data_IF_825802979635
#
_entry.id   IF_825802979635
#
_cell.length_a   1.000
_cell.length_b   1.000
_cell.length_c   1.000
_cell.angle_alpha   90.00
_cell.angle_beta   90.00
_cell.angle_gamma   90.00
#
_symmetry.space_group_name_H-M   'P 1'
#
loop_
_entity.id
_entity.type
_entity.pdbx_description
1 polymer ?
#
# COMPACT_ATOMS: atom_id res chain seq x y z
N UNK A 1 106.28 80.10 -12.91
CA UNK A 1 107.61 78.63 -12.21
C UNK A 1 106.68 77.26 -11.51
N UNK A 2 106.44 76.26 -13.15
CA UNK A 2 106.21 74.73 -12.33
C UNK A 2 107.32 74.03 -12.68
N UNK A 3 107.73 73.39 -11.72
CA UNK A 3 109.09 72.44 -12.08
C UNK A 3 108.36 71.09 -12.47
N UNK A 4 108.51 70.31 -13.36
CA UNK A 4 107.96 69.22 -13.91
C UNK A 4 109.15 68.34 -13.16
N UNK A 5 108.39 67.37 -12.46
CA UNK A 5 108.82 66.18 -11.65
C UNK A 5 108.85 65.14 -12.30
N UNK A 6 109.99 64.10 -13.34
CA UNK A 6 109.92 62.74 -13.26
C UNK A 6 110.07 61.94 -12.40
N UNK A 7 109.15 61.41 -11.92
CA UNK A 7 109.57 59.81 -11.30
C UNK A 7 109.70 58.65 -12.62
N UNK A 8 110.89 58.24 -11.82
CA UNK A 8 111.04 56.75 -12.82
C UNK A 8 110.48 55.70 -11.89
N UNK A 9 109.52 54.91 -12.71
CA UNK A 9 109.09 53.69 -11.13
C UNK A 9 109.91 52.59 -11.68
N UNK A 10 110.45 51.99 -10.29
CA UNK A 10 111.49 50.61 -10.36
C UNK A 10 110.36 49.62 -10.04
N UNK A 11 109.22 49.94 -9.77
CA UNK A 11 107.85 48.82 -9.05
C UNK A 11 107.52 47.73 -10.44
N UNK A 12 108.14 46.80 -10.35
CA UNK A 12 107.91 46.05 -11.41
C UNK A 12 107.00 44.98 -11.07
N UNK A 13 105.81 44.58 -11.94
CA UNK A 13 104.69 43.66 -11.52
C UNK A 13 105.22 42.41 -10.94
N UNK A 14 106.23 41.56 -10.91
CA UNK A 14 106.96 40.71 -10.65
C UNK A 14 106.82 40.77 -9.35
N UNK A 15 106.66 41.91 -8.28
CA UNK A 15 106.86 41.74 -6.74
C UNK A 15 105.44 42.51 -6.23
N UNK A 16 104.39 42.31 -7.25
CA UNK A 16 103.42 42.10 -6.57
C UNK A 16 102.85 40.72 -5.90
N UNK A 17 102.81 40.93 -4.83
CA UNK A 17 101.99 39.87 -3.80
C UNK A 17 100.87 39.02 -4.66
N UNK A 18 100.65 37.56 -4.85
CA UNK A 18 99.83 37.34 -5.39
C UNK A 18 98.59 37.05 -4.91
N UNK A 19 97.65 37.98 -5.36
CA UNK A 19 96.28 38.11 -4.39
C UNK A 19 95.50 36.50 -4.22
N UNK A 20 95.45 35.86 -3.72
CA UNK A 20 94.48 34.61 -3.64
C UNK A 20 93.39 35.22 -3.92
N UNK A 21 92.40 35.26 -4.82
CA UNK A 21 91.40 35.65 -4.90
C UNK A 21 90.22 34.76 -4.38
N UNK A 22 90.56 33.39 -3.79
CA UNK A 22 90.00 32.43 -3.17
C UNK A 22 90.98 32.00 -2.44
N UNK A 23 90.93 32.04 -0.89
CA UNK A 23 91.92 31.18 -0.04
C UNK A 23 91.25 30.09 0.31
N UNK A 24 92.07 29.08 0.60
CA UNK A 24 91.56 27.82 0.84
C UNK A 24 90.44 27.63 2.17
N UNK A 25 90.56 28.72 2.73
CA UNK A 25 89.40 28.52 4.22
C UNK A 25 88.12 28.75 3.36
N UNK A 26 88.29 29.58 2.43
CA UNK A 26 86.74 30.35 2.23
C UNK A 26 86.09 29.29 1.31
N UNK A 27 86.93 28.12 0.44
CA UNK A 27 86.51 27.19 -0.62
C UNK A 27 86.35 26.17 0.56
N UNK A 28 86.80 25.75 1.62
CA UNK A 28 86.25 24.90 2.66
C UNK A 28 84.93 24.99 3.72
N UNK A 29 84.90 26.53 3.96
CA UNK A 29 83.53 26.86 4.34
C UNK A 29 82.35 27.19 3.53
N UNK A 30 82.60 27.18 2.30
CA UNK A 30 81.72 27.21 1.44
C UNK A 30 81.09 25.73 0.71
N UNK A 31 82.49 24.55 1.03
CA UNK A 31 81.79 23.24 0.61
C UNK A 31 80.92 22.93 1.81
N UNK A 32 81.89 23.55 3.21
CA UNK A 32 80.71 23.00 4.34
C UNK A 32 79.38 23.56 4.50
N UNK A 33 79.04 24.81 3.84
CA UNK A 33 78.30 25.39 3.60
C UNK A 33 77.12 24.55 3.10
N UNK A 34 77.17 24.36 1.81
CA UNK A 34 76.85 23.45 0.67
C UNK A 34 76.67 22.33 1.33
N UNK A 35 77.57 21.32 2.03
CA UNK A 35 77.22 19.97 2.80
C UNK A 35 75.83 20.04 3.45
N UNK A 36 76.24 21.41 4.75
CA UNK A 36 75.43 21.52 5.74
C UNK A 36 74.18 21.78 4.70
N UNK A 37 73.60 22.27 3.84
CA UNK A 37 72.70 22.83 3.51
C UNK A 37 71.97 21.19 2.47
N UNK A 38 72.92 20.20 2.04
CA UNK A 38 72.53 19.30 1.37
C UNK A 38 71.78 18.05 2.78
N UNK A 39 72.24 18.17 3.71
CA UNK A 39 72.36 17.50 5.07
C UNK A 39 70.79 17.71 5.65
N UNK A 40 70.44 19.51 5.65
CA UNK A 40 69.07 19.98 5.72
C UNK A 40 67.92 19.48 5.11
N UNK A 41 68.56 19.58 3.81
CA UNK A 41 67.32 18.97 2.56
C UNK A 41 66.98 17.95 3.02
N UNK A 42 67.73 16.93 2.66
CA UNK A 42 67.78 15.21 3.23
C UNK A 42 67.02 15.16 4.66
N UNK A 43 67.24 15.52 5.04
CA UNK A 43 66.68 15.22 6.94
C UNK A 43 64.99 15.38 7.10
N UNK A 44 65.02 17.01 5.82
CA UNK A 44 63.35 17.32 5.97
C UNK A 44 62.93 16.59 4.66
N UNK A 45 63.19 15.95 3.98
CA UNK A 45 62.99 14.97 3.01
C UNK A 45 62.18 13.77 3.58
N UNK A 46 63.43 13.20 4.59
CA UNK A 46 63.40 11.86 5.18
C UNK A 46 61.96 12.13 6.40
N UNK A 47 61.80 13.08 7.03
CA UNK A 47 60.80 13.30 7.75
C UNK A 47 59.37 13.59 7.38
N UNK A 48 59.46 14.04 5.95
CA UNK A 48 57.86 13.91 5.10
C UNK A 48 58.02 12.47 4.84
N UNK A 49 58.64 11.70 4.18
CA UNK A 49 58.45 10.40 3.98
C UNK A 49 58.41 9.73 5.09
N UNK A 50 58.47 9.57 6.06
CA UNK A 50 58.15 8.80 7.50
C UNK A 50 56.44 9.44 8.03
N UNK A 51 56.23 10.21 7.50
CA UNK A 51 55.08 11.33 8.02
C UNK A 51 53.77 10.94 6.73
N UNK A 52 53.92 10.45 5.50
CA UNK A 52 53.33 9.80 4.57
C UNK A 52 53.15 8.53 4.74
N UNK A 53 54.31 7.43 5.07
CA UNK A 53 54.09 6.23 5.46
C UNK A 53 53.17 5.87 6.40
N UNK A 54 52.96 7.01 7.76
CA UNK A 54 52.00 6.95 8.79
C UNK A 54 50.80 7.00 8.01
N UNK A 55 50.76 8.08 7.48
CA UNK A 55 49.18 8.23 6.61
C UNK A 55 48.77 7.56 6.12
N UNK A 56 49.53 6.48 5.47
CA UNK A 56 49.51 5.55 4.33
C UNK A 56 48.69 4.36 5.17
N UNK A 57 49.73 4.40 6.24
CA UNK A 57 49.26 2.93 6.82
C UNK A 57 47.91 2.99 7.83
N UNK A 58 47.23 4.85 8.22
CA UNK A 58 46.37 4.82 8.86
C UNK A 58 45.32 4.63 8.11
N UNK A 59 45.47 4.89 6.71
CA UNK A 59 44.42 5.02 5.57
C UNK A 59 44.23 3.59 5.02
N UNK A 60 45.16 2.31 5.38
CA UNK A 60 44.99 1.36 4.90
C UNK A 60 43.58 0.22 5.86
N UNK A 61 44.40 0.63 7.58
CA UNK A 61 43.83 0.34 8.22
C UNK A 61 42.84 0.35 8.72
N UNK A 62 42.02 2.03 8.23
CA UNK A 62 40.97 2.44 7.99
C UNK A 62 39.70 1.89 6.95
N UNK A 63 40.29 1.41 5.77
CA UNK A 63 39.64 0.94 5.06
C UNK A 63 39.54 -0.68 5.22
N UNK A 64 40.43 -1.26 5.97
CA UNK A 64 40.28 -2.42 6.51
C UNK A 64 38.94 -3.01 7.54
N UNK A 65 39.09 -1.40 8.35
CA UNK A 65 37.66 -1.41 9.21
C UNK A 65 36.14 -1.08 8.65
N UNK A 66 36.25 -0.41 7.36
CA UNK A 66 35.59 -0.51 6.25
C UNK A 66 34.86 -1.75 5.40
N UNK A 67 35.81 -1.96 5.07
CA UNK A 67 35.69 -3.35 4.02
C UNK A 67 34.95 -4.75 5.44
N UNK A 68 35.37 -4.83 6.40
CA UNK A 68 34.70 -5.51 7.73
C UNK A 68 33.35 -5.21 8.12
N UNK A 69 33.12 -3.49 8.09
CA UNK A 69 31.78 -3.13 8.65
C UNK A 69 30.56 -3.50 7.58
N UNK A 70 31.42 -3.57 6.03
CA UNK A 70 30.40 -3.89 5.04
C UNK A 70 30.17 -4.98 5.14
N UNK A 71 31.17 -5.89 4.94
CA UNK A 71 30.96 -7.47 5.27
C UNK A 71 29.93 -8.01 6.21
N UNK A 72 29.98 -7.60 7.67
CA UNK A 72 29.00 -7.60 8.89
C UNK A 72 27.28 -7.05 8.26
N UNK A 73 27.25 -5.93 7.90
CA UNK A 73 26.43 -5.04 7.21
C UNK A 73 25.65 -6.40 6.15
N UNK A 74 26.16 -6.85 5.47
CA UNK A 74 25.92 -7.53 4.53
C UNK A 74 25.73 -9.06 4.78
N UNK A 75 26.11 -9.61 5.59
CA UNK A 75 25.52 -10.69 6.94
C UNK A 75 25.02 -10.37 7.20
N UNK A 76 24.82 -8.94 7.84
CA UNK A 76 23.11 -9.07 8.49
C UNK A 76 21.73 -9.10 7.63
N UNK A 77 22.32 -8.29 6.37
CA UNK A 77 21.46 -8.16 5.21
C UNK A 77 21.20 -9.12 4.97
N UNK A 78 21.64 -10.30 4.52
CA UNK A 78 21.40 -11.77 4.01
C UNK A 78 20.99 -12.57 5.40
N UNK A 79 20.89 -12.28 6.78
CA UNK A 79 20.40 -12.72 7.69
C UNK A 79 18.61 -12.00 7.84
N UNK A 80 18.31 -10.82 7.27
CA UNK A 80 17.30 -10.61 6.81
C UNK A 80 16.76 -10.88 5.60
N UNK A 81 17.04 -12.64 5.26
CA UNK A 81 16.60 -12.90 4.37
C UNK A 81 15.01 -13.03 4.85
N UNK A 82 14.60 -12.04 4.27
CA UNK A 82 13.14 -11.91 3.62
C UNK A 82 12.39 -13.72 4.69
N UNK A 83 11.84 -13.58 5.74
CA UNK A 83 11.28 -14.38 7.07
C UNK A 83 10.51 -14.94 5.82
N UNK A 84 10.85 -16.42 4.65
CA UNK A 84 9.60 -16.73 3.99
C UNK A 84 8.18 -17.23 4.56
N UNK A 85 8.57 -17.57 6.01
CA UNK A 85 7.62 -17.60 7.12
C UNK A 85 6.46 -16.49 7.55
N UNK A 86 6.88 -15.30 7.50
CA UNK A 86 6.10 -13.80 7.98
C UNK A 86 5.34 -13.89 6.50
N UNK A 87 6.11 -14.27 4.99
CA UNK A 87 5.12 -13.94 3.45
C UNK A 87 4.48 -15.10 3.66
N UNK A 88 4.30 -16.28 3.82
CA UNK A 88 3.72 -17.34 3.86
C UNK A 88 2.28 -17.28 4.97
N UNK A 89 2.66 -16.69 5.97
CA UNK A 89 2.22 -16.29 7.13
C UNK A 89 0.69 -15.18 6.36
N UNK A 90 1.17 -14.37 5.61
CA UNK A 90 0.88 -12.95 5.51
C UNK A 90 -0.51 -13.48 3.90
N UNK A 91 0.21 -14.55 3.24
CA UNK A 91 -0.27 -14.97 2.21
C UNK A 91 -1.69 -16.22 2.65
N UNK A 92 -1.29 -16.85 4.03
CA UNK A 92 -2.16 -17.47 4.34
C UNK A 92 -3.47 -17.12 5.18
N UNK A 93 -2.94 -15.60 5.54
CA UNK A 93 -4.24 -15.15 6.23
C UNK A 93 -4.56 -14.43 4.84
N UNK A 94 -4.67 -13.85 4.31
CA UNK A 94 -5.16 -13.17 2.55
C UNK A 94 -5.99 -14.40 2.01
N UNK A 95 -5.74 -15.44 1.81
CA UNK A 95 -6.43 -16.52 1.74
C UNK A 95 -7.25 -17.07 2.47
N UNK A 96 -7.47 -16.93 3.78
CA UNK A 96 -8.34 -16.90 4.44
C UNK A 96 -9.26 -15.59 4.66
N UNK A 97 -8.98 -14.37 4.29
CA UNK A 97 -9.87 -13.81 4.49
C UNK A 97 -10.76 -13.53 2.92
N UNK A 98 -10.02 -13.81 2.17
CA UNK A 98 -10.60 -13.97 0.63
C UNK A 98 -11.82 -15.03 0.94
N UNK A 99 -11.22 -16.30 1.13
CA UNK A 99 -12.80 -16.97 1.73
C UNK A 99 -14.08 -17.24 2.87
N UNK A 100 -13.40 -16.17 3.50
CA UNK A 100 -14.56 -15.53 4.51
C UNK A 100 -15.34 -14.54 3.91
N UNK A 101 -14.62 -14.05 3.23
CA UNK A 101 -15.32 -12.44 2.02
C UNK A 101 -16.71 -13.44 1.25
N UNK A 102 -15.93 -14.64 0.24
CA UNK A 102 -16.52 -14.88 -0.62
C UNK A 102 -17.64 -15.62 0.09
N UNK A 103 -17.34 -16.56 1.38
CA UNK A 103 -18.57 -17.16 1.92
C UNK A 103 -19.85 -15.83 2.48
N UNK A 104 -19.19 -14.73 2.76
CA UNK A 104 -20.09 -13.96 2.96
C UNK A 104 -21.16 -13.61 2.43
N UNK A 105 -20.38 -13.47 0.87
CA UNK A 105 -21.16 -12.62 -0.16
C UNK A 105 -22.37 -14.00 -0.83
N UNK A 106 -21.48 -15.17 -0.68
CA UNK A 106 -22.49 -16.37 -1.26
C UNK A 106 -23.67 -16.44 -0.37
N UNK A 107 -23.42 -16.70 1.39
CA UNK A 107 -24.53 -16.04 1.99
C UNK A 107 -25.33 -14.46 1.72
N UNK A 108 -24.91 -13.52 1.15
CA UNK A 108 -26.02 -12.57 0.92
C UNK A 108 -26.64 -12.67 -0.07
N UNK A 109 -25.91 -13.61 -1.03
CA UNK A 109 -27.16 -13.63 -2.33
C UNK A 109 -27.91 -14.55 -2.12
N UNK A 110 -27.94 -15.38 -0.51
CA UNK A 110 -28.71 -16.95 -0.75
C UNK A 110 -29.76 -16.31 0.33
N UNK A 111 -29.32 -15.64 1.14
CA UNK A 111 -29.83 -14.96 2.18
C UNK A 111 -30.40 -13.33 2.13
N UNK A 112 -31.48 -13.62 2.00
CA UNK A 112 -32.66 -12.09 1.74
C UNK A 112 -32.13 -11.17 2.83
N UNK A 113 -30.95 -10.57 2.74
CA UNK A 113 -30.97 -9.28 3.23
C UNK A 113 -31.50 -8.00 2.91
N UNK A 114 -32.97 -8.13 2.30
CA UNK A 114 -33.85 -7.25 2.36
C UNK A 114 -34.71 -7.72 3.23
N UNK A 115 -34.72 -6.64 4.28
CA UNK A 115 -35.93 -6.45 5.52
C UNK A 115 -36.95 -5.59 4.83
N UNK A 116 -38.07 -7.40 4.84
CA UNK A 116 -39.01 -7.52 3.89
C UNK A 116 -39.92 -7.03 5.79
N UNK A 117 -40.76 -5.94 5.23
CA UNK A 117 -41.44 -5.14 5.92
C UNK A 117 -43.05 -6.13 5.80
N UNK A 118 -42.63 -7.00 6.05
CA UNK A 118 -43.95 -8.23 6.38
C UNK A 118 -45.18 -6.98 7.11
N UNK A 119 -44.67 -6.73 8.23
CA UNK A 119 -45.94 -5.88 8.80
C UNK A 119 -46.88 -4.83 7.89
N UNK A 120 -45.83 -3.91 7.50
CA UNK A 120 -46.54 -3.05 6.26
C UNK A 120 -48.02 -3.55 5.54
N UNK A 121 -47.38 -4.63 4.64
CA UNK A 121 -48.80 -5.80 3.89
C UNK A 121 -49.37 -6.23 4.42
N UNK A 122 -49.32 -6.99 5.95
CA UNK A 122 -50.34 -7.57 6.43
C UNK A 122 -51.36 -6.13 7.37
N UNK A 123 -50.70 -4.89 7.35
CA UNK A 123 -51.53 -3.96 8.10
C UNK A 123 -52.35 -3.20 6.55
N UNK A 124 -51.62 -3.31 5.46
CA UNK A 124 -52.85 -2.92 4.34
C UNK A 124 -54.05 -3.89 4.26
N UNK A 125 -53.57 -5.19 4.42
CA UNK A 125 -54.52 -6.39 4.55
C UNK A 125 -55.87 -6.16 5.20
N UNK A 126 -55.66 -5.79 6.97
CA UNK A 126 -56.23 -5.67 7.94
C UNK A 126 -57.10 -4.37 7.65
N UNK A 127 -56.69 -3.10 6.75
CA UNK A 127 -57.19 -1.73 6.80
C UNK A 127 -58.35 -2.15 6.01
N UNK A 128 -58.19 -3.10 5.27
CA UNK A 128 -59.22 -3.51 4.07
C UNK A 128 -59.58 -4.83 4.33
N UNK A 129 -60.94 -4.90 5.96
CA UNK A 129 -62.26 -5.96 6.28
C UNK A 129 -63.36 -5.48 4.93
N UNK A 130 -63.20 -6.60 4.50
CA UNK A 130 -64.58 -7.05 3.72
C UNK A 130 -65.19 -8.07 4.33
N UNK A 131 -67.18 -7.80 5.19
CA UNK A 131 -67.38 -9.31 6.03
C UNK A 131 -68.15 -9.87 4.90
N UNK A 132 -67.86 -10.04 3.93
CA UNK A 132 -68.35 -11.17 2.61
C UNK A 132 -66.79 -12.43 2.43
N UNK A 133 -65.81 -11.55 2.99
CA UNK A 133 -64.48 -12.04 2.48
C UNK A 133 -63.74 -12.47 3.89
N UNK A 134 -63.38 -13.61 3.64
CA UNK A 134 -62.41 -14.60 4.66
C UNK A 134 -60.80 -15.12 4.36
N UNK A 135 -59.99 -14.49 4.50
CA UNK A 135 -58.45 -14.91 4.20
C UNK A 135 -58.10 -16.02 5.11
N UNK A 136 -57.97 -17.20 4.58
CA UNK A 136 -57.32 -18.27 5.12
C UNK A 136 -55.93 -18.51 5.08
N UNK A 137 -55.01 -18.04 3.90
CA UNK A 137 -53.76 -18.70 3.58
C UNK A 137 -53.38 -16.64 2.82
N UNK A 138 -52.40 -16.43 3.39
CA UNK A 138 -51.35 -15.74 2.50
C UNK A 138 -50.27 -15.95 2.05
N UNK A 139 -49.49 -16.21 0.79
CA UNK A 139 -48.11 -16.63 0.79
C UNK A 139 -47.43 -15.60 0.06
N UNK A 140 -46.56 -14.82 0.36
CA UNK A 140 -45.68 -13.55 -0.26
C UNK A 140 -44.28 -14.27 -0.24
N UNK A 141 -43.48 -14.73 -1.52
CA UNK A 141 -41.96 -14.63 -1.96
C UNK A 141 -41.12 -13.64 -2.33
N UNK A 142 -40.11 -13.34 -1.63
CA UNK A 142 -39.28 -12.15 -1.46
C UNK A 142 -37.90 -13.14 -2.57
N UNK A 143 -36.64 -12.43 -3.27
CA UNK A 143 -37.25 -10.82 -3.58
C UNK A 143 -38.30 -10.98 -5.14
N UNK A 144 -39.42 -10.70 -4.77
CA UNK A 144 -40.32 -10.26 -5.99
C UNK A 144 -41.31 -9.96 -5.59
N UNK A 145 -42.62 -9.23 -6.51
CA UNK A 145 -44.03 -8.82 -6.14
C UNK A 145 -44.78 -9.96 -6.59
N UNK A 146 -44.12 -11.34 -5.92
CA UNK A 146 -45.07 -12.52 -5.52
C UNK A 146 -46.08 -12.44 -4.81
N UNK A 147 -47.22 -12.63 -5.01
CA UNK A 147 -48.37 -12.59 -3.93
C UNK A 147 -49.26 -13.18 -4.29
N UNK A 148 -49.65 -14.34 -3.57
CA UNK A 148 -51.08 -15.41 -3.31
C UNK A 148 -51.81 -15.26 -2.28
N UNK A 149 -53.14 -15.01 -2.57
CA UNK A 149 -54.30 -14.53 -1.31
C UNK A 149 -55.51 -16.06 -1.41
N UNK A 150 -55.38 -16.44 -0.66
CA UNK A 150 -56.31 -17.76 -0.74
C UNK A 150 -57.78 -17.57 0.69
N UNK A 151 -58.93 -17.73 0.12
CA UNK A 151 -59.55 -17.53 1.34
C UNK A 151 -61.32 -18.00 0.65
N UNK A 152 -62.35 -18.12 1.88
CA UNK A 152 -63.51 -17.96 1.39
C UNK A 152 -64.43 -16.71 1.36
N UNK A 153 -65.17 -16.78 0.43
CA UNK A 153 -66.14 -15.74 0.39
C UNK A 153 -67.54 -16.45 0.22
N UNK A 154 -68.42 -15.79 0.99
CA UNK A 154 -70.37 -15.71 0.37
C UNK A 154 -70.77 -15.05 -0.61
N UNK A 155 -70.34 -14.59 -1.56
CA UNK A 155 -70.03 -13.76 -2.70
C UNK A 155 -69.33 -13.11 -3.21
N UNK A 156 -69.17 -14.46 -4.58
CA UNK A 156 -68.31 -14.05 -5.15
C UNK A 156 -67.84 -12.35 -6.24
N UNK A 157 -69.36 -11.90 -6.36
CA UNK A 157 -69.44 -10.40 -6.96
C UNK A 157 -67.90 -9.37 -6.18
N UNK A 158 -67.63 -9.73 -5.46
CA UNK A 158 -67.17 -8.77 -4.22
C UNK A 158 -65.76 -9.03 -4.46
N UNK A 159 -65.03 -10.10 -4.87
CA UNK A 159 -63.70 -10.13 -4.96
C UNK A 159 -62.65 -9.28 -5.85
N UNK A 160 -63.45 -8.92 -7.19
CA UNK A 160 -62.77 -8.13 -7.82
C UNK A 160 -62.50 -6.30 -7.55
N UNK A 161 -63.57 -6.22 -6.81
CA UNK A 161 -63.83 -5.02 -6.25
C UNK A 161 -62.63 -4.61 -5.33
N UNK A 162 -62.50 -6.10 -4.06
CA UNK A 162 -61.76 -6.38 -2.90
C UNK A 162 -60.46 -6.20 -3.42
N UNK A 163 -60.18 -6.54 -4.55
CA UNK A 163 -59.03 -7.03 -5.23
C UNK A 163 -58.02 -5.29 -5.53
N UNK A 164 -59.07 -4.68 -6.38
CA UNK A 164 -58.87 -3.64 -6.95
C UNK A 164 -58.82 -2.18 -6.01
N UNK A 165 -59.25 -2.56 -4.55
CA UNK A 165 -59.09 -1.76 -3.61
C UNK A 165 -58.10 -1.91 -2.99
N UNK A 166 -57.36 -2.91 -2.85
CA UNK A 166 -56.17 -4.05 -2.44
C UNK A 166 -54.86 -3.00 -3.28
N UNK A 167 -55.38 -3.00 -4.60
CA UNK A 167 -54.06 -2.39 -5.30
C UNK A 167 -53.68 -0.89 -4.94
N UNK A 168 -54.80 0.22 -4.42
CA UNK A 168 -54.54 1.64 -4.10
C UNK A 168 -54.08 1.65 -3.12
N UNK A 169 -53.55 0.68 -2.15
CA UNK A 169 -52.76 0.95 -1.28
C UNK A 169 -51.16 0.61 -1.23
N UNK A 170 -50.53 1.56 -1.02
CA UNK A 170 -48.95 2.25 -1.34
C UNK A 170 -48.14 1.04 -1.16
N UNK A 171 -48.59 -0.26 -0.29
CA UNK A 171 -47.75 -1.19 -0.01
C UNK A 171 -48.05 -2.30 -1.00
N UNK A 172 -49.22 -2.66 -1.85
CA UNK A 172 -49.49 -3.19 -2.97
C UNK A 172 -49.25 -2.79 -4.68
N UNK A 173 -48.73 -1.05 -4.88
CA UNK A 173 -48.76 -0.86 -6.10
C UNK A 173 -47.51 -1.57 -6.52
N UNK A 174 -48.18 -2.23 -7.80
CA UNK A 174 -47.35 -2.52 -9.00
C UNK A 174 -47.21 -4.31 -9.04
N UNK A 175 -48.45 -4.61 -7.94
CA UNK A 175 -48.72 -6.28 -7.49
C UNK A 175 -49.82 -6.13 -8.85
N UNK A 176 -49.46 -6.88 -10.27
CA UNK A 176 -50.55 -7.08 -11.06
C UNK A 176 -50.96 -8.77 -10.46
N UNK A 177 -52.10 -9.18 -10.02
CA UNK A 177 -53.64 -9.79 -9.92
C UNK A 177 -53.78 -10.61 -10.97
N UNK A 178 -53.06 -11.32 -11.77
CA UNK A 178 -53.76 -11.95 -12.84
C UNK A 178 -53.97 -13.43 -12.94
N UNK A 179 -53.84 -14.72 -12.12
CA UNK A 179 -54.84 -15.51 -11.77
C UNK A 179 -56.31 -15.29 -10.97
N UNK A 180 -57.26 -16.15 -11.45
CA UNK A 180 -58.71 -15.84 -10.44
C UNK A 180 -59.25 -17.48 -10.33
N UNK A 181 -58.76 -18.26 -9.03
CA UNK A 181 -59.75 -19.14 -9.44
C UNK A 181 -60.89 -19.58 -8.13
N UNK A 182 -62.08 -19.99 -8.38
CA UNK A 182 -63.45 -20.16 -7.59
C UNK A 182 -63.78 -21.48 -7.77
N UNK A 183 -63.72 -22.11 -6.59
CA UNK A 183 -64.21 -23.40 -6.53
C UNK A 183 -65.37 -23.56 -5.24
N UNK A 184 -66.09 -24.24 -5.65
CA UNK A 184 -67.12 -24.33 -4.53
C UNK A 184 -66.84 -25.16 -3.32
N UNK A 185 -67.23 -25.30 -2.37
CA UNK A 185 -66.72 -26.11 -0.88
C UNK A 185 -67.86 -26.97 -1.04
N UNK A 186 -66.91 -28.38 -0.72
CA UNK A 186 -67.60 -29.61 -1.31
C UNK A 186 -69.17 -29.44 0.43
N UNK A 187 -68.37 -28.95 1.04
CA UNK A 187 -69.07 -29.25 2.31
C UNK A 187 -70.20 -28.74 3.13
N UNK A 188 -70.08 -26.98 1.60
CA UNK A 188 -71.25 -26.29 2.28
C UNK A 188 -71.07 -25.56 0.33
N UNK A 189 -72.26 -25.50 0.11
CA UNK A 189 -72.62 -24.92 -1.54
C UNK A 189 -73.07 -23.59 -1.62
N UNK A 190 -73.04 -22.86 0.06
CA UNK A 190 -73.35 -21.46 0.30
C UNK A 190 -71.98 -20.79 0.15
N UNK A 191 -70.77 -21.41 0.72
CA UNK A 191 -69.66 -20.76 0.42
C UNK A 191 -68.49 -21.13 -0.58
N UNK A 192 -67.61 -20.27 -1.01
CA UNK A 192 -66.74 -20.78 -1.93
C UNK A 192 -65.17 -20.30 -1.72
N UNK A 193 -64.30 -20.92 -2.15
CA UNK A 193 -62.84 -21.34 -1.78
C UNK A 193 -62.52 -20.24 -3.29
N UNK A 194 -61.69 -19.17 -2.76
CA UNK A 194 -61.04 -18.77 -4.41
C UNK A 194 -59.90 -18.50 -3.55
N UNK A 195 -58.86 -18.19 -4.69
CA UNK A 195 -57.14 -17.96 -5.07
C UNK A 195 -57.11 -16.60 -5.74
N UNK A 196 -56.37 -15.34 -5.72
CA UNK A 196 -56.02 -14.52 -6.75
C UNK A 196 -54.27 -14.72 -6.16
N UNK A 197 -53.67 -14.70 -7.55
CA UNK A 197 -52.46 -15.12 -7.68
C UNK A 197 -51.80 -13.52 -8.28
N UNK A 198 -50.22 -13.31 -8.21
CA UNK A 198 -49.65 -12.22 -8.92
C UNK A 198 -49.14 -13.26 -10.24
N UNK A 199 -48.85 -14.14 -10.07
CA UNK A 199 -47.89 -15.36 -11.06
C UNK A 199 -48.70 -16.25 -11.56
N UNK A 200 -48.80 -17.06 -12.59
CA UNK A 200 -49.06 -18.13 -12.97
C UNK A 200 -48.77 -19.25 -12.40
N UNK A 201 -49.28 -19.45 -11.38
CA UNK A 201 -49.01 -20.35 -10.63
C UNK A 201 -49.86 -22.08 -11.19
N UNK A 202 -48.91 -23.06 -12.16
CA UNK A 202 -49.84 -24.28 -12.78
C UNK A 202 -50.10 -25.46 -11.58
N UNK A 203 -49.80 -25.25 -10.15
CA UNK A 203 -49.70 -26.24 -9.11
C UNK A 203 -51.37 -26.19 -8.68
N UNK A 204 -51.93 -26.92 -8.78
CA UNK A 204 -52.92 -27.50 -8.49
C UNK A 204 -52.74 -27.61 -7.03
N UNK A 205 -53.78 -27.38 -6.44
CA UNK A 205 -53.83 -27.61 -4.83
C UNK A 205 -53.81 -29.16 -4.44
N UNK A 206 -52.84 -29.65 -3.76
CA UNK A 206 -53.58 -31.00 -3.31
C UNK A 206 -53.29 -31.04 -1.69
#
# INVERSE_FOLDING_TARGET
>A
MSTLNQRINFYQDSFRKPVIVLPLKQLLLGIGLVLGLLLVVTALEWSRTLAERETLATMESSRQRLEVSIDKLQQQVDSIVLDERLQQEEQRLQDGLQSKRQFLYQLQQQGDTHMVHFSGYLQALANRDNPSIWLTRIVMQSPGPELSLHGITDKPKTIPAYVADLKQEDQFQGFGFKVFNLERMQDNQRFLTFSVSTQHDERPAN
#
